data_IF_977023623238
#
_entry.id   IF_977023623238
#
_cell.length_a   1.000
_cell.length_b   1.000
_cell.length_c   1.000
_cell.angle_alpha   90.00
_cell.angle_beta   90.00
_cell.angle_gamma   90.00
#
_symmetry.space_group_name_H-M   'P 1'
#
loop_
_entity.id
_entity.type
_entity.pdbx_description
1 polymer ?
#
# COMPACT_ATOMS: atom_id res chain seq x y z
N UNK A 1 -2.99 1.93 -29.20
CA UNK A 1 -3.11 1.35 -28.15
C UNK A 1 -3.38 -0.36 -28.53
N UNK A 2 -2.67 -1.52 -28.56
CA UNK A 2 -3.30 -2.46 -28.67
C UNK A 2 -4.11 -2.96 -27.44
N UNK A 3 -5.25 -3.17 -27.46
CA UNK A 3 -6.52 -3.76 -26.68
C UNK A 3 -6.02 -4.79 -25.65
N UNK A 4 -6.00 -5.04 -24.27
CA UNK A 4 -5.60 -5.76 -23.30
C UNK A 4 -6.29 -6.72 -23.68
N UNK A 5 -5.62 -8.17 -24.09
CA UNK A 5 -5.98 -8.98 -23.91
C UNK A 5 -7.07 -9.35 -22.60
N UNK A 6 -8.46 -10.01 -22.71
CA UNK A 6 -9.28 -10.02 -21.72
C UNK A 6 -8.63 -11.55 -21.58
N UNK A 7 -8.72 -11.79 -19.92
CA UNK A 7 -8.99 -13.16 -19.48
C UNK A 7 -10.10 -14.20 -19.88
N UNK A 8 -9.41 -15.69 -19.83
CA UNK A 8 -10.69 -16.50 -19.89
C UNK A 8 -12.11 -16.21 -19.24
N UNK A 9 -12.65 -16.43 -19.61
CA UNK A 9 -14.27 -16.53 -18.21
C UNK A 9 -14.53 -16.82 -17.43
N UNK A 10 -13.55 -18.42 -17.26
CA UNK A 10 -13.92 -18.81 -15.83
C UNK A 10 -12.73 -17.84 -14.93
N UNK A 11 -11.43 -17.78 -15.48
CA UNK A 11 -10.53 -16.88 -14.36
C UNK A 11 -10.98 -15.29 -14.18
N UNK A 12 -11.97 -14.87 -14.78
CA UNK A 12 -12.71 -13.72 -14.73
C UNK A 12 -13.56 -13.82 -13.29
N UNK A 13 -14.26 -14.69 -13.51
CA UNK A 13 -14.91 -15.32 -12.78
C UNK A 13 -14.78 -15.52 -11.48
N UNK A 14 -13.50 -16.06 -11.41
CA UNK A 14 -12.38 -16.22 -10.21
C UNK A 14 -11.69 -15.13 -9.33
N UNK A 15 -11.57 -14.29 -10.48
CA UNK A 15 -11.14 -12.75 -9.84
C UNK A 15 -12.29 -11.88 -8.98
N UNK A 16 -13.13 -12.17 -9.78
CA UNK A 16 -14.90 -11.38 -9.76
C UNK A 16 -15.20 -11.75 -8.20
N UNK A 17 -15.18 -13.41 -8.05
CA UNK A 17 -15.60 -14.00 -7.05
C UNK A 17 -14.57 -13.49 -5.57
N UNK A 18 -13.30 -13.42 -5.97
CA UNK A 18 -12.33 -13.71 -5.04
C UNK A 18 -12.60 -12.29 -4.54
N UNK A 19 -12.48 -11.03 -5.35
CA UNK A 19 -12.96 -9.93 -5.12
C UNK A 19 -14.17 -9.13 -3.88
N UNK A 20 -15.06 -10.05 -4.67
CA UNK A 20 -16.19 -9.54 -3.89
C UNK A 20 -16.12 -10.38 -2.06
N UNK A 21 -15.17 -11.23 -2.42
CA UNK A 21 -15.18 -12.07 -0.93
C UNK A 21 -14.44 -10.97 0.03
N UNK A 22 -13.32 -10.75 -0.30
CA UNK A 22 -12.20 -9.64 0.24
C UNK A 22 -12.84 -8.44 0.88
N UNK A 23 -14.14 -7.88 -0.65
CA UNK A 23 -14.93 -6.66 0.00
C UNK A 23 -15.88 -7.12 0.61
N UNK A 24 -16.43 -7.84 0.83
CA UNK A 24 -17.23 -7.77 1.75
C UNK A 24 -16.26 -8.72 3.01
N UNK A 25 -15.59 -9.03 3.65
CA UNK A 25 -14.72 -9.29 4.90
C UNK A 25 -14.64 -8.00 5.36
N UNK A 26 -13.91 -6.75 4.22
CA UNK A 26 -13.71 -5.68 4.52
C UNK A 26 -14.94 -4.83 5.32
N UNK A 27 -16.59 -4.65 4.92
CA UNK A 27 -17.17 -4.41 4.95
C UNK A 27 -18.00 -4.76 6.55
N UNK A 28 -17.90 -5.94 6.41
CA UNK A 28 -18.49 -6.84 7.70
C UNK A 28 -17.53 -6.51 8.70
N UNK A 29 -16.05 -6.18 8.84
CA UNK A 29 -15.19 -5.78 9.69
C UNK A 29 -15.65 -4.37 10.24
N UNK A 30 -16.30 -3.25 9.37
CA UNK A 30 -16.47 -2.18 9.29
C UNK A 30 -17.73 -2.19 10.04
N UNK A 31 -18.76 -2.63 9.72
CA UNK A 31 -19.80 -3.02 10.54
C UNK A 31 -19.84 -2.81 12.24
N UNK A 32 -19.01 -3.91 12.57
CA UNK A 32 -18.70 -4.28 13.83
C UNK A 32 -17.23 -3.39 14.59
N UNK A 33 -16.39 -3.17 14.11
CA UNK A 33 -15.72 -1.72 14.19
C UNK A 33 -16.72 -0.57 14.73
N UNK A 34 -17.54 -0.49 13.92
CA UNK A 34 -18.51 0.79 14.20
C UNK A 34 -18.66 1.08 15.22
N UNK A 35 -19.35 -0.20 16.19
CA UNK A 35 -19.54 -0.43 17.42
C UNK A 35 -18.32 -0.35 18.69
N UNK A 36 -17.42 -0.91 18.01
CA UNK A 36 -15.95 -1.05 19.14
C UNK A 36 -15.29 0.43 18.97
N UNK A 37 -15.21 1.54 18.17
CA UNK A 37 -14.40 2.76 17.82
C UNK A 37 -14.85 3.82 18.48
N UNK A 38 -16.32 3.99 19.15
CA UNK A 38 -16.73 4.63 19.54
C UNK A 38 -15.97 4.61 21.57
N UNK A 39 -14.83 3.86 21.23
CA UNK A 39 -14.67 3.35 22.85
C UNK A 39 -12.93 3.90 22.87
N UNK A 40 -12.23 4.05 21.41
CA UNK A 40 -10.97 4.74 21.32
C UNK A 40 -10.94 6.02 20.26
N UNK A 41 -10.57 6.97 21.25
CA UNK A 41 -10.57 8.54 20.53
C UNK A 41 -9.76 8.76 19.78
N UNK A 42 -8.89 8.01 18.99
CA UNK A 42 -8.20 8.05 17.71
C UNK A 42 -8.68 7.78 16.63
N UNK A 43 -9.58 6.93 16.09
CA UNK A 43 -9.64 6.78 14.91
C UNK A 43 -10.84 7.60 14.01
N UNK A 44 -10.36 8.72 13.66
CA UNK A 44 -10.34 10.18 12.65
C UNK A 44 -10.27 9.35 11.26
N UNK A 45 -10.28 8.38 10.84
CA UNK A 45 -10.36 8.18 9.57
C UNK A 45 -11.92 8.11 9.28
N UNK A 46 -12.38 8.86 8.37
CA UNK A 46 -13.73 9.39 7.77
C UNK A 46 -14.06 8.86 6.69
N UNK A 47 -13.05 8.13 6.15
CA UNK A 47 -13.48 7.20 4.73
C UNK A 47 -13.06 5.84 4.79
N UNK A 48 -13.34 4.84 4.71
CA UNK A 48 -13.69 3.49 5.07
C UNK A 48 -12.20 3.18 4.60
N UNK A 49 -11.57 1.83 4.74
CA UNK A 49 -10.41 1.32 4.25
C UNK A 49 -10.50 0.71 3.42
N UNK A 50 -8.82 1.75 2.61
CA UNK A 50 -8.07 1.15 1.12
C UNK A 50 -8.19 -0.20 1.27
N UNK A 51 -8.68 -0.78 0.24
CA UNK A 51 -8.28 -2.10 -0.48
C UNK A 51 -7.12 -1.89 -1.79
N UNK A 52 -6.09 -2.85 -1.54
CA UNK A 52 -5.21 -2.33 -2.53
C UNK A 52 -4.96 -3.54 -3.14
N UNK A 53 -5.03 -4.02 -3.98
CA UNK A 53 -5.08 -5.29 -4.91
C UNK A 53 -4.11 -5.24 -5.36
N UNK A 54 -3.30 -6.39 -5.06
CA UNK A 54 -1.64 -6.51 -5.45
C UNK A 54 -1.62 -7.24 -6.43
N UNK A 55 -1.21 -6.91 -7.23
CA UNK A 55 -0.95 -7.69 -8.95
C UNK A 55 0.27 -7.73 -9.41
N UNK A 56 1.36 -8.01 -8.65
CA UNK A 56 2.97 -8.45 -9.29
C UNK A 56 2.58 -9.29 -9.55
N UNK A 57 3.31 -9.62 -10.81
CA UNK A 57 3.22 -11.21 -11.55
C UNK A 57 2.35 -11.46 -11.62
N UNK A 58 0.83 -10.67 -11.75
CA UNK A 58 -0.21 -11.07 -12.55
C UNK A 58 -0.38 -10.32 -14.41
N UNK A 59 -0.74 -10.94 -15.24
CA UNK A 59 -0.82 -10.46 -16.40
C UNK A 59 -1.63 -9.24 -16.04
N UNK A 60 -1.79 -8.28 -17.27
CA UNK A 60 -2.58 -7.01 -17.02
C UNK A 60 -4.52 -7.33 -17.23
N UNK A 61 -4.52 -8.71 -17.78
CA UNK A 61 -5.71 -9.20 -18.35
C UNK A 61 -6.85 -9.49 -17.09
N UNK A 62 -5.67 -9.83 -16.03
CA UNK A 62 -6.26 -9.98 -14.42
C UNK A 62 -6.72 -8.56 -13.65
N UNK A 63 -5.37 -8.27 -14.22
CA UNK A 63 -6.05 -6.38 -13.38
C UNK A 63 -7.56 -5.77 -13.67
N UNK A 64 -7.32 -6.14 -15.55
CA UNK A 64 -8.66 -5.78 -15.60
C UNK A 64 -9.87 -6.11 -15.55
N UNK A 65 -9.96 -7.39 -15.17
CA UNK A 65 -11.04 -8.49 -14.46
C UNK A 65 -11.37 -7.88 -12.97
N UNK A 66 -10.40 -7.47 -12.43
CA UNK A 66 -10.79 -6.61 -11.12
C UNK A 66 -11.10 -5.03 -11.69
N UNK A 67 -10.81 -4.27 -12.04
CA UNK A 67 -10.89 -3.28 -12.72
C UNK A 67 -12.44 -3.26 -13.59
N UNK A 68 -12.69 -3.69 -13.99
CA UNK A 68 -14.37 -4.33 -14.55
C UNK A 68 -15.56 -4.21 -13.52
N UNK A 69 -14.70 -4.91 -12.51
CA UNK A 69 -15.59 -5.14 -10.93
C UNK A 69 -15.64 -3.77 -9.51
N UNK A 70 -14.92 -2.83 -10.26
CA UNK A 70 -14.82 -0.95 -9.67
C UNK A 70 -13.90 -1.02 -9.00
N UNK A 71 -12.76 -1.98 -8.88
CA UNK A 71 -11.35 -1.84 -8.08
C UNK A 71 -10.38 -1.09 -8.83
N UNK A 72 -10.10 0.12 -7.86
CA UNK A 72 -9.20 0.99 -8.37
C UNK A 72 -7.66 1.40 -8.05
N UNK A 73 -7.83 0.49 -7.02
CA UNK A 73 -6.15 0.83 -6.37
C UNK A 73 -5.27 -0.44 -6.40
N UNK A 74 -4.80 -0.38 -6.97
CA UNK A 74 -3.55 -1.46 -7.67
C UNK A 74 -2.21 -1.55 -7.09
N UNK A 75 -1.50 -2.90 -6.55
CA UNK A 75 -0.39 -2.45 -6.11
C UNK A 75 0.92 -3.29 -6.79
N UNK A 76 2.07 -3.22 -6.94
CA UNK A 76 3.27 -3.24 -7.55
C UNK A 76 4.34 -3.48 -7.00
N UNK A 77 5.38 -4.41 -6.90
CA UNK A 77 6.54 -4.19 -6.52
C UNK A 77 7.59 -4.45 -7.47
N UNK A 78 7.28 -4.13 -8.74
CA UNK A 78 8.51 -3.93 -9.28
C UNK A 78 8.48 -3.03 -10.69
N UNK A 79 9.13 -2.25 -10.18
CA UNK A 79 9.30 -0.92 -11.86
C UNK A 79 8.57 -1.18 -12.82
N UNK A 80 9.63 -1.85 -13.16
CA UNK A 80 9.59 -2.09 -15.12
C UNK A 80 7.93 -2.63 -15.16
N UNK A 81 7.95 -3.61 -14.19
CA UNK A 81 5.82 -4.07 -14.42
C UNK A 81 5.32 -2.84 -14.08
N UNK A 82 5.30 -2.09 -13.24
CA UNK A 82 4.48 -1.17 -12.53
C UNK A 82 4.22 -0.38 -14.72
N UNK A 83 5.54 0.06 -14.89
CA UNK A 83 5.93 0.98 -15.72
C UNK A 83 4.99 0.25 -17.56
N UNK A 84 5.32 -0.50 -17.22
CA UNK A 84 4.70 -1.69 -18.80
C UNK A 84 2.77 -1.85 -18.33
N UNK A 85 2.61 -1.99 -16.87
CA UNK A 85 1.38 -2.15 -16.29
C UNK A 85 0.16 -0.79 -16.82
N UNK A 86 1.20 0.43 -16.34
CA UNK A 86 0.33 1.54 -16.39
C UNK A 86 0.09 2.11 -17.57
N UNK A 87 1.11 1.86 -19.00
CA UNK A 87 0.67 2.19 -20.25
C UNK A 87 -0.21 2.01 -21.12
N UNK A 88 0.12 0.53 -20.24
CA UNK A 88 -1.23 -0.47 -21.19
C UNK A 88 -2.67 -0.61 -20.75
N UNK A 89 -2.88 -0.13 -19.27
CA UNK A 89 -4.00 -0.50 -18.49
C UNK A 89 -4.88 1.07 -18.22
N UNK A 90 -6.26 1.20 -18.11
CA UNK A 90 -7.22 2.44 -17.63
C UNK A 90 -6.24 3.26 -17.12
N UNK A 91 -6.16 4.36 -17.48
CA UNK A 91 -5.54 5.64 -16.14
C UNK A 91 -6.02 6.19 -15.45
N UNK A 92 -7.52 5.85 -14.92
CA UNK A 92 -8.01 6.18 -14.21
C UNK A 92 -7.37 5.32 -12.52
N UNK A 93 -6.89 4.14 -12.82
CA UNK A 93 -6.31 3.11 -11.92
C UNK A 93 -5.29 4.27 -11.00
N UNK A 94 -5.35 3.77 -9.74
CA UNK A 94 -4.69 4.63 -8.62
C UNK A 94 -3.41 3.13 -8.52
N UNK A 95 -2.17 3.66 -8.45
CA UNK A 95 -1.88 2.87 -8.80
C UNK A 95 -0.48 3.06 -7.06
N UNK A 96 -0.18 1.85 -6.27
CA UNK A 96 0.47 1.78 -5.73
C UNK A 96 1.84 1.48 -5.60
N UNK A 97 2.80 1.54 -5.48
CA UNK A 97 3.86 1.01 -5.52
C UNK A 97 4.50 0.74 -4.41
N UNK A 98 4.48 -0.64 -3.91
CA UNK A 98 4.84 -1.33 -2.67
C UNK A 98 6.34 -2.16 -2.91
N UNK A 99 7.40 -2.37 -3.52
CA UNK A 99 8.31 -2.67 -3.82
C UNK A 99 9.39 -2.07 -3.00
N UNK A 100 10.57 -2.56 -3.05
CA UNK A 100 11.52 -2.01 -2.29
C UNK A 100 12.05 -0.69 -3.26
N UNK A 101 11.96 0.89 -2.70
CA UNK A 101 12.30 2.00 -3.20
C UNK A 101 14.16 1.75 -3.52
N UNK A 102 14.59 1.90 -5.13
CA UNK A 102 15.81 2.71 -5.35
C UNK A 102 15.72 3.53 -5.56
N UNK A 103 17.25 4.49 -5.48
CA UNK A 103 16.50 5.71 -5.78
C UNK A 103 17.09 5.74 -7.61
N UNK A 104 17.82 5.05 -7.85
CA UNK A 104 18.17 5.28 -9.49
C UNK A 104 16.49 4.72 -9.86
N UNK A 105 15.24 4.40 -9.31
CA UNK A 105 14.24 4.09 -9.85
C UNK A 105 12.92 5.35 -9.92
N UNK A 106 13.72 6.08 -8.90
CA UNK A 106 12.71 7.26 -9.02
C UNK A 106 12.59 8.26 -10.09
N UNK A 107 12.83 8.19 -10.69
CA UNK A 107 12.45 8.98 -12.64
C UNK A 107 11.78 8.05 -12.96
N UNK A 108 11.75 6.92 -13.06
CA UNK A 108 10.82 5.76 -13.64
C UNK A 108 9.24 5.72 -13.12
N UNK A 109 9.60 5.70 -11.91
CA UNK A 109 8.22 6.45 -11.14
C UNK A 109 7.61 7.14 -11.53
N UNK A 110 8.06 8.85 -11.20
CA UNK A 110 7.57 9.83 -11.19
C UNK A 110 7.42 9.52 -12.90
N UNK A 111 7.58 9.16 -13.76
CA UNK A 111 6.68 9.15 -15.26
C UNK A 111 5.83 8.67 -15.44
N UNK A 112 4.87 7.51 -14.30
CA UNK A 112 3.85 7.12 -14.11
C UNK A 112 2.51 8.26 -13.95
N UNK A 113 1.95 8.87 -14.55
CA UNK A 113 0.70 9.75 -14.36
C UNK A 113 -0.01 9.43 -13.70
N UNK A 114 -0.63 8.33 -13.01
CA UNK A 114 -1.54 7.66 -12.26
C UNK A 114 -1.02 6.82 -11.58
N UNK A 115 0.55 7.28 -11.02
CA UNK A 115 0.70 6.75 -9.58
C UNK A 115 -0.01 7.64 -8.51
N UNK A 116 -0.20 6.61 -7.91
CA UNK A 116 -1.19 7.09 -6.47
C UNK A 116 -0.15 7.52 -5.54
N UNK A 117 0.49 6.10 -4.84
CA UNK A 117 1.23 6.28 -3.71
C UNK A 117 2.73 5.74 -4.09
N UNK A 118 3.82 5.81 -3.18
CA UNK A 118 4.93 5.11 -2.84
C UNK A 118 4.86 4.50 -1.46
N UNK A 119 4.43 3.32 -1.11
CA UNK A 119 4.29 3.06 0.48
C UNK A 119 5.73 2.35 1.04
N UNK A 120 6.91 2.73 0.58
CA UNK A 120 8.09 2.24 0.69
C UNK A 120 9.31 3.06 1.16
N UNK A 121 8.95 4.42 1.27
CA UNK A 121 10.36 5.29 1.84
C UNK A 121 11.16 4.98 3.01
N UNK A 122 12.08 4.63 3.10
CA UNK A 122 13.30 3.97 3.82
C UNK A 122 13.96 4.66 4.69
N UNK A 123 14.36 6.13 4.11
CA UNK A 123 14.94 7.15 4.26
C UNK A 123 14.73 8.33 4.05
N UNK A 124 15.34 9.38 5.09
CA UNK A 124 15.34 10.97 3.91
C UNK A 124 15.99 11.28 2.66
N UNK A 125 17.15 10.78 2.69
CA UNK A 125 17.58 10.60 1.17
C UNK A 125 16.85 10.20 0.00
N UNK A 126 15.98 8.98 0.29
CA UNK A 126 14.96 8.73 -0.82
C UNK A 126 13.92 9.32 -1.23
N UNK A 127 13.39 10.11 0.17
CA UNK A 127 12.52 10.89 0.34
C UNK A 127 12.58 12.23 -0.93
N UNK A 128 13.88 12.57 -0.36
CA UNK A 128 14.23 13.91 -1.45
C UNK A 128 14.44 13.58 -2.64
N UNK A 129 15.10 12.67 -2.98
CA UNK A 129 15.12 11.55 -4.28
C UNK A 129 14.04 11.75 -4.96
N UNK A 130 13.10 11.13 -4.65
CA UNK A 130 11.46 10.79 -5.05
C UNK A 130 11.06 12.28 -5.32
N UNK A 131 11.23 13.40 -4.14
CA UNK A 131 10.55 14.77 -4.48
C UNK A 131 11.04 15.16 -5.58
N UNK A 132 12.05 15.57 -5.86
CA UNK A 132 12.81 15.87 -6.88
C UNK A 132 12.39 15.23 -8.01
N UNK A 133 12.37 14.29 -8.15
CA UNK A 133 11.96 13.49 -9.66
C UNK A 133 10.60 13.89 -10.18
N UNK A 134 9.58 13.60 -8.53
CA UNK A 134 8.26 14.48 -9.08
C UNK A 134 8.11 15.58 -9.33
N UNK A 135 8.92 16.10 -8.69
CA UNK A 135 8.91 17.73 -9.33
C UNK A 135 9.24 18.27 -10.79
N UNK A 136 10.67 17.64 -11.34
CA UNK A 136 11.39 17.47 -12.45
C UNK A 136 9.93 16.88 -13.78
N UNK A 137 8.94 15.56 -12.93
CA UNK A 137 8.13 15.51 -13.82
C UNK A 137 7.11 16.38 -14.16
N UNK A 138 6.63 17.49 -13.37
CA UNK A 138 5.66 18.31 -13.84
C UNK A 138 4.44 18.09 -12.67
N UNK A 139 4.35 17.05 -12.02
CA UNK A 139 2.99 16.78 -11.55
C UNK A 139 2.28 17.97 -10.86
N UNK A 140 0.80 18.16 -10.97
CA UNK A 140 0.00 19.50 -10.56
C UNK A 140 -0.05 19.08 -9.44
N UNK A 141 0.40 18.15 -8.76
CA UNK A 141 -0.26 17.67 -7.40
C UNK A 141 0.76 16.98 -6.66
N UNK A 142 0.93 16.72 -5.35
CA UNK A 142 1.89 16.20 -4.41
C UNK A 142 1.83 14.86 -4.93
N UNK A 143 2.74 13.69 -4.60
CA UNK A 143 2.50 12.12 -4.56
C UNK A 143 2.76 11.79 -3.18
N UNK A 144 1.37 10.76 -2.66
CA UNK A 144 1.27 10.62 -1.68
C UNK A 144 2.73 9.45 -1.43
N UNK A 145 2.87 9.39 0.06
CA UNK A 145 4.02 8.65 0.14
C UNK A 145 3.39 8.39 2.27
N UNK A 146 3.83 6.93 2.30
CA UNK A 146 4.47 6.45 3.50
C UNK A 146 5.38 5.83 3.89
N UNK A 147 6.02 5.99 5.11
CA UNK A 147 7.02 5.68 5.35
C UNK A 147 7.10 3.92 5.78
N UNK A 148 8.14 3.03 5.33
CA UNK A 148 7.82 1.73 5.82
C UNK A 148 8.77 1.85 6.97
N UNK A 149 7.84 1.41 8.10
CA UNK A 149 8.58 0.66 9.50
C UNK A 149 8.96 -0.61 9.76
N UNK A 150 10.45 -0.86 9.84
CA UNK A 150 10.97 -2.37 10.56
C UNK A 150 10.20 -2.28 11.91
N UNK A 151 8.87 -2.70 12.16
CA UNK A 151 8.42 -3.19 13.39
C UNK A 151 8.94 -4.25 13.85
N UNK A 152 9.40 -5.00 13.16
CA UNK A 152 9.62 -6.13 14.09
C UNK A 152 10.97 -6.56 14.67
N UNK A 153 12.08 -5.61 13.83
CA UNK A 153 13.34 -5.61 14.43
C UNK A 153 14.35 -6.07 14.31
N UNK A 154 13.80 -7.34 12.62
CA UNK A 154 14.83 -7.87 12.29
C UNK A 154 15.52 -7.43 10.68
N UNK A 155 17.02 -7.77 10.75
CA UNK A 155 17.76 -6.58 10.35
C UNK A 155 17.80 -6.79 8.45
N UNK A 156 16.94 -7.70 8.41
CA UNK A 156 16.76 -8.33 6.74
C UNK A 156 15.68 -8.07 6.07
N UNK A 157 14.62 -7.28 7.24
CA UNK A 157 13.44 -6.61 6.50
C UNK A 157 14.02 -4.89 6.44
N UNK A 158 13.37 -4.75 5.23
CA UNK A 158 13.68 -3.34 4.62
C UNK A 158 12.56 -2.42 5.50
N UNK A 159 12.53 -1.01 5.96
CA UNK A 159 12.19 0.07 6.44
C UNK A 159 12.88 0.74 7.44
N UNK A 160 12.62 2.00 7.97
CA UNK A 160 13.03 2.67 9.06
C UNK A 160 13.26 2.20 10.37
N UNK A 161 14.68 2.20 11.07
CA UNK A 161 14.34 1.86 12.58
C UNK A 161 13.31 2.74 13.31
N UNK A 162 12.80 2.27 14.11
CA UNK A 162 11.44 3.07 14.72
C UNK A 162 12.09 4.52 15.32
N UNK A 163 12.90 4.18 16.00
CA UNK A 163 13.52 5.56 16.48
C UNK A 163 13.86 6.38 15.55
N UNK A 164 14.14 6.55 14.19
CA UNK A 164 13.70 7.42 13.66
C UNK A 164 13.26 7.86 12.38
N UNK A 165 11.73 6.94 12.85
CA UNK A 165 11.26 7.24 11.93
C UNK A 165 10.15 8.85 12.02
N UNK A 166 10.39 9.86 12.99
CA UNK A 166 10.19 11.20 13.28
C UNK A 166 11.24 11.82 12.36
N UNK A 167 12.39 11.65 12.18
CA UNK A 167 13.61 12.69 11.58
C UNK A 167 12.77 12.77 9.98
N UNK A 168 12.87 11.11 9.57
CA UNK A 168 12.47 10.74 8.77
C UNK A 168 11.02 11.82 8.14
N UNK A 169 10.07 11.50 8.67
CA UNK A 169 8.64 12.44 9.29
C UNK A 169 8.60 13.95 8.24
N UNK A 170 9.39 14.33 9.63
CA UNK A 170 9.94 15.96 9.75
C UNK A 170 10.46 16.35 8.03
N UNK A 171 11.70 15.53 7.73
CA UNK A 171 12.11 15.86 6.46
C UNK A 171 10.86 16.08 5.17
N UNK A 172 9.90 14.77 5.36
CA UNK A 172 9.21 14.63 4.19
C UNK A 172 7.99 16.02 4.56
N UNK A 173 7.54 16.10 5.64
CA UNK A 173 6.76 17.56 5.92
C UNK A 173 7.17 18.72 5.26
N UNK A 174 8.89 19.23 5.50
CA UNK A 174 9.73 20.22 6.20
C UNK A 174 9.92 20.48 4.78
N UNK A 175 10.86 19.95 3.76
CA UNK A 175 11.59 19.80 2.97
C UNK A 175 10.61 18.87 1.70
N UNK A 176 10.26 17.73 1.70
CA UNK A 176 9.73 17.63 0.24
C UNK A 176 8.60 18.04 -0.17
N UNK A 177 8.10 18.96 -0.58
CA UNK A 177 7.20 19.65 -1.14
C UNK A 177 6.36 19.34 -1.98
N UNK A 178 6.90 18.75 -3.07
CA UNK A 178 5.92 17.27 -3.69
C UNK A 178 5.60 15.91 -3.29
N UNK A 179 6.25 15.76 -2.08
CA UNK A 179 5.29 14.52 -1.19
C UNK A 179 4.07 15.58 -0.59
N UNK A 180 3.37 14.51 -0.35
CA UNK A 180 2.46 14.24 0.65
C UNK A 180 2.53 13.00 1.71
N UNK A 181 3.07 13.00 2.86
CA UNK A 181 3.17 11.93 4.24
C UNK A 181 1.41 11.72 4.53
N UNK A 182 1.21 10.19 3.98
CA UNK A 182 -0.21 10.00 4.04
C UNK A 182 -0.14 9.37 5.28
N UNK A 183 0.59 8.28 5.52
CA UNK A 183 1.12 7.45 6.67
C UNK A 183 2.37 6.79 6.85
N UNK A 184 1.96 5.58 7.43
CA UNK A 184 3.27 4.72 7.82
C UNK A 184 2.58 3.46 7.36
N UNK A 185 3.94 2.09 6.66
CA UNK A 185 3.22 1.14 6.19
C UNK A 185 4.59 0.30 7.67
N UNK A 186 3.81 -0.78 7.34
CA UNK A 186 4.97 -2.27 7.62
C UNK A 186 4.25 -3.46 7.21
N UNK A 187 5.54 -4.38 6.77
CA UNK A 187 5.00 -5.64 6.28
C UNK A 187 4.53 -6.83 7.76
N UNK A 188 5.38 -6.59 8.99
CA UNK A 188 5.68 -7.37 10.05
C UNK A 188 6.05 -8.32 9.89
N UNK A 189 6.20 -8.92 10.43
CA UNK A 189 7.04 -10.59 10.87
C UNK A 189 6.17 -11.74 10.35
N UNK A 190 6.52 -12.75 9.74
CA UNK A 190 5.72 -13.93 9.66
C UNK A 190 5.40 -14.44 11.24
N UNK A 191 6.04 -14.14 12.18
CA UNK A 191 5.78 -14.87 13.41
C UNK A 191 4.66 -13.88 13.99
N UNK A 192 4.56 -12.67 13.82
CA UNK A 192 3.81 -11.64 14.18
C UNK A 192 2.33 -12.12 13.47
N UNK A 193 2.67 -12.48 11.97
CA UNK A 193 0.57 -12.68 11.59
C UNK A 193 0.43 -13.41 11.96
N UNK A 194 0.97 -14.30 12.54
CA UNK A 194 -0.04 -15.92 13.89
C UNK A 194 -0.19 -15.15 15.38
N UNK A 195 0.10 -14.19 15.67
CA UNK A 195 -0.34 -13.66 16.93
C UNK A 195 -1.04 -12.45 16.95
N UNK A 196 -1.99 -12.64 18.10
CA UNK A 196 -3.20 -12.21 18.17
C UNK A 196 -3.32 -11.31 19.42
N UNK A 197 -3.20 -9.89 19.85
CA UNK A 197 -3.20 -8.99 19.01
C UNK A 197 -1.62 -9.41 18.20
N UNK A 198 -1.77 -8.81 16.49
CA UNK A 198 -0.36 -8.44 16.33
C UNK A 198 0.57 -7.52 16.76
N UNK A 199 1.90 -7.89 17.57
CA UNK A 199 2.39 -7.02 18.07
C UNK A 199 3.00 -5.77 17.21
N UNK A 200 3.24 -6.41 15.26
CA UNK A 200 3.47 -5.58 14.51
C UNK A 200 3.05 -4.03 14.37
N UNK A 201 1.77 -4.42 14.35
CA UNK A 201 0.66 -3.51 14.13
C UNK A 201 0.11 -3.16 15.28
N UNK A 202 0.33 -3.10 16.46
CA UNK A 202 0.28 -2.31 17.75
C UNK A 202 1.70 -1.36 17.85
N UNK A 203 2.33 -1.74 17.48
CA UNK A 203 3.71 -1.00 17.17
C UNK A 203 3.66 0.60 16.54
N UNK A 204 3.13 -0.67 14.99
CA UNK A 204 2.79 0.53 13.79
C UNK A 204 2.00 1.59 14.90
N UNK A 205 0.81 1.19 15.04
CA UNK A 205 0.08 1.90 16.05
C UNK A 205 -0.07 3.03 16.26
N UNK A 206 1.20 2.39 17.42
CA UNK A 206 1.70 3.42 18.67
C UNK A 206 2.36 4.69 17.85
N UNK A 207 3.39 4.20 17.15
CA UNK A 207 4.29 5.29 16.52
C UNK A 207 3.50 5.80 15.66
N UNK A 208 2.22 5.80 14.98
CA UNK A 208 1.21 6.84 14.42
C UNK A 208 0.83 7.81 14.92
N UNK A 209 0.32 6.99 16.26
CA UNK A 209 -0.49 7.97 17.44
C UNK A 209 1.12 9.02 18.00
N UNK A 210 1.80 8.49 18.63
CA UNK A 210 3.25 9.40 18.97
C UNK A 210 3.51 11.08 17.98
N UNK A 211 3.64 10.27 16.57
CA UNK A 211 4.01 11.38 15.46
C UNK A 211 2.53 12.13 15.10
N UNK A 212 1.21 11.72 15.47
CA UNK A 212 0.20 13.00 15.27
C UNK A 212 0.45 13.53 16.22
N UNK A 213 0.34 13.09 17.45
CA UNK A 213 0.47 13.87 18.82
C UNK A 213 1.53 15.07 18.65
N UNK A 214 3.04 14.63 18.09
CA UNK A 214 3.99 15.72 18.15
C UNK A 214 4.26 16.10 17.03
N UNK A 215 3.75 16.19 15.80
CA UNK A 215 3.82 16.84 14.57
C UNK A 215 2.44 17.37 13.95
N UNK A 216 1.51 17.48 15.09
CA UNK A 216 0.16 17.65 14.18
C UNK A 216 -0.32 17.07 13.23
N UNK A 217 0.04 15.86 12.66
CA UNK A 217 -0.49 15.32 11.96
C UNK A 217 -1.59 14.22 11.80
N UNK A 218 -2.16 13.57 10.67
CA UNK A 218 -3.40 12.88 10.77
C UNK A 218 -2.87 11.96 9.65
N UNK A 219 -2.24 10.64 10.11
CA UNK A 219 -1.66 9.51 9.13
C UNK A 219 -2.48 8.62 9.21
N UNK A 220 -2.40 7.75 8.12
CA UNK A 220 -2.97 6.88 8.15
C UNK A 220 -1.93 5.16 8.49
N UNK A 221 -2.68 4.23 7.52
CA UNK A 221 -2.09 2.85 8.24
C UNK A 221 -1.94 2.09 7.34
N UNK A 222 -0.92 1.80 6.49
CA UNK A 222 -1.00 0.90 5.46
C UNK A 222 -0.27 -0.73 6.13
N UNK A 223 -1.27 -1.57 6.76
CA UNK A 223 -0.84 -3.07 6.91
C UNK A 223 -1.87 -3.86 7.42
N UNK A 224 -1.64 -5.16 6.86
CA UNK A 224 -2.36 -6.19 6.61
C UNK A 224 -2.11 -6.81 4.62
N UNK A 225 -2.27 -8.06 5.13
CA UNK A 225 -1.71 -9.11 3.92
C UNK A 225 -2.80 -9.71 3.72
N UNK A 226 -2.55 -10.92 2.25
CA UNK A 226 -3.86 -11.83 2.53
C UNK A 226 -4.34 -12.72 3.34
N UNK A 227 -3.22 -12.90 4.48
CA UNK A 227 -3.67 -13.92 5.62
C UNK A 227 -4.13 -13.11 6.71
N UNK A 228 -3.72 -12.33 7.16
CA UNK A 228 -4.28 -11.08 8.46
C UNK A 228 -4.68 -9.77 8.08
N UNK A 229 -4.88 -9.56 6.70
CA UNK A 229 -5.55 -8.17 6.71
C UNK A 229 -7.21 -7.88 7.66
N UNK A 230 -7.74 -8.94 8.15
CA UNK A 230 -9.01 -8.55 8.86
C UNK A 230 -8.73 -8.35 10.01
N UNK A 231 -7.27 -8.63 10.94
CA UNK A 231 -6.83 -8.54 11.87
C UNK A 231 -6.03 -7.35 12.01
N UNK A 232 -5.60 -6.68 10.91
CA UNK A 232 -5.16 -5.27 10.59
C UNK A 232 -6.32 -4.33 10.43
N UNK A 233 -6.86 -4.73 10.14
CA UNK A 233 -8.38 -3.55 10.28
C UNK A 233 -8.89 -3.36 11.44
N UNK A 234 -9.27 -4.70 12.36
CA UNK A 234 -9.46 -4.84 13.50
C UNK A 234 -8.74 -3.69 14.45
N UNK A 235 -7.68 -3.50 14.24
CA UNK A 235 -6.34 -2.63 14.68
C UNK A 235 -6.36 -0.79 14.17
N UNK A 236 -7.43 -0.81 13.30
CA UNK A 236 -7.16 0.67 12.61
C UNK A 236 -6.46 0.51 11.44
N UNK A 237 -6.59 -0.76 10.55
CA UNK A 237 -5.58 -0.03 9.48
C UNK A 237 -6.49 0.44 8.38
N UNK A 238 -6.39 1.25 7.53
CA UNK A 238 -6.66 2.63 6.96
C UNK A 238 -6.40 1.75 4.96
N UNK A 239 -5.70 1.16 5.07
CA UNK A 239 -4.92 0.76 4.05
C UNK A 239 -4.39 -0.76 3.72
N UNK A 240 -5.48 -1.57 3.08
CA UNK A 240 -4.82 -3.62 3.14
C UNK A 240 -4.36 -3.33 1.80
N UNK A 241 -3.30 -4.32 1.92
CA UNK A 241 -2.54 -4.53 0.64
C UNK A 241 -3.20 -6.37 0.48
N UNK A 242 -3.81 -6.38 -0.61
CA UNK A 242 -4.17 -7.82 -0.79
C UNK A 242 -4.10 -8.36 -2.28
N UNK A 243 -3.18 -10.10 -2.61
CA UNK A 243 -2.74 -10.20 -3.35
C UNK A 243 -3.44 -11.90 -3.72
N UNK A 244 -2.75 -12.66 -2.73
CA UNK A 244 -3.31 -14.15 -3.12
C UNK A 244 -4.71 -14.50 -2.77
N UNK A 245 -5.10 -13.84 -1.69
CA UNK A 245 -6.65 -13.97 -1.83
C UNK A 245 -7.23 -13.91 -3.31
N UNK A 246 -6.93 -12.51 -3.75
CA UNK A 246 -8.17 -11.79 -4.86
C UNK A 246 -7.33 -12.85 -6.67
N UNK A 247 -6.00 -12.63 -6.69
CA UNK A 247 -5.29 -13.20 -7.95
C UNK A 247 -4.94 -15.03 -7.57
N UNK A 248 -5.65 -15.64 -6.22
CA UNK A 248 -4.61 -16.73 -6.08
C UNK A 248 -2.92 -16.73 -6.21
N UNK A 249 -2.34 -17.61 -5.56
CA UNK A 249 -1.39 -18.22 -5.75
C UNK A 249 -0.10 -17.70 -6.56
N UNK A 250 1.07 -17.59 -6.23
CA UNK A 250 2.30 -17.29 -7.65
C UNK A 250 2.24 -18.63 -8.21
N UNK A 251 2.32 -18.87 -9.36
CA UNK A 251 2.76 -19.65 -10.40
C UNK A 251 4.31 -20.33 -9.86
N UNK A 252 4.38 -21.61 -10.11
CA UNK A 252 5.88 -21.71 -9.66
C UNK A 252 6.58 -21.51 -10.75
N UNK A 253 7.76 -20.35 -10.27
CA UNK A 253 8.97 -20.38 -11.11
C UNK A 253 9.24 -21.30 -11.65
N UNK A 254 8.93 -21.27 -12.92
CA UNK A 254 9.65 -22.22 -13.96
C UNK A 254 11.27 -22.28 -13.83
N UNK A 255 11.90 -23.08 -13.41
CA UNK A 255 13.33 -23.57 -13.27
C UNK A 255 13.64 -23.04 -14.78
N UNK A 256 14.12 -21.71 -14.97
CA UNK A 256 15.56 -21.28 -16.30
C UNK A 256 16.55 -21.70 -15.89
#
# INVERSE_FOLDING_TARGET
MAAVQQPSTERREEIEANLADVGGAIEANLADVGGAVQRSSSANSTHPPRLVAVSKYKPASDILAAYNRGQRHFGENYVQELCEKAAELPSDISWHFIGRLQSNKCKALAAISNLWAVETIDSEAKARKLNDAWESAGHPHALNVFIQVNTSDEENKGGVEQHQVEGVARAIAEECKKLCLLGLMTIGSVEGSHQRPNPDFLRLCQLRDDLNAKLGLSLELSMGMSDDFEHALELGATNVRVGSRIFGSRAPKALQ
#
